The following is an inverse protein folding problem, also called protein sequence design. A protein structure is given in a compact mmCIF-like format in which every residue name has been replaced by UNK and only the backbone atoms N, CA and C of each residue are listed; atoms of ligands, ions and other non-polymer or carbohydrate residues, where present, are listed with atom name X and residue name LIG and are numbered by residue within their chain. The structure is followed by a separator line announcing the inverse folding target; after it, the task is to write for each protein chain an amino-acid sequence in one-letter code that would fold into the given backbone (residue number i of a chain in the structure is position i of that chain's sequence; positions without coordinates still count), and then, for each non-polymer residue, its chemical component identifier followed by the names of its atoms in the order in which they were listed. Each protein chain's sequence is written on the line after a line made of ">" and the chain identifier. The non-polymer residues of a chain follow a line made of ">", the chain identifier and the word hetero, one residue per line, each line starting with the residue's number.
data_IF_284357746568
#
_entry.id   IF_284357746568
#
_cell.length_a   1.000
_cell.length_b   1.000
_cell.length_c   1.000
_cell.angle_alpha   90.00
_cell.angle_beta   90.00
_cell.angle_gamma   90.00
#
_symmetry.space_group_name_H-M   'P 1'
#
loop_
_entity.id
_entity.type
_entity.pdbx_description
1 polymer ?
#
# COMPACT_ATOMS: atom_id res chain seq x y z
N UNK A 1 -21.08 -24.24 12.51
CA UNK A 1 -20.69 -23.15 11.63
C UNK A 1 -19.56 -22.92 11.67
N UNK A 2 -17.91 -23.34 10.92
CA UNK A 2 -16.66 -22.81 10.93
C UNK A 2 -16.31 -21.57 10.86
N UNK A 3 -15.80 -20.50 11.23
CA UNK A 3 -15.61 -19.23 11.01
C UNK A 3 -14.10 -19.74 10.35
N UNK A 4 -13.71 -19.06 9.57
CA UNK A 4 -12.61 -18.90 8.47
C UNK A 4 -11.97 -17.45 9.10
N UNK A 5 -11.14 -18.17 10.14
CA UNK A 5 -10.50 -16.73 11.23
C UNK A 5 -9.62 -15.66 9.62
N UNK A 6 -9.19 -16.34 9.37
CA UNK A 6 -7.64 -16.00 7.77
C UNK A 6 -8.55 -15.14 7.03
N UNK A 7 -10.05 -15.51 6.68
CA UNK A 7 -10.63 -14.89 6.09
C UNK A 7 -11.40 -13.58 7.22
N UNK A 8 -11.57 -13.31 8.15
CA UNK A 8 -11.95 -12.26 8.66
C UNK A 8 -10.88 -11.39 9.09
N UNK A 9 -9.38 -11.73 9.11
CA UNK A 9 -8.04 -11.12 9.78
C UNK A 9 -8.62 -10.11 8.46
N UNK A 10 -8.19 -11.10 7.22
CA UNK A 10 -8.31 -9.96 5.74
C UNK A 10 -9.01 -9.11 5.64
N UNK A 11 -10.27 -9.37 5.77
CA UNK A 11 -11.64 -8.39 5.37
C UNK A 11 -11.31 -7.21 6.69
N UNK A 12 -11.07 -7.77 7.72
CA UNK A 12 -10.76 -6.16 9.00
C UNK A 12 -10.07 -5.88 8.73
N UNK A 13 -8.83 -5.95 7.59
CA UNK A 13 -7.60 -5.43 7.56
C UNK A 13 -7.72 -4.29 6.10
N UNK A 14 -8.66 -4.74 5.52
CA UNK A 14 -9.12 -3.92 4.20
C UNK A 14 -10.18 -2.93 4.74
N UNK A 15 -11.08 -3.23 5.76
CA UNK A 15 -12.08 -2.06 6.45
C UNK A 15 -11.52 -1.19 7.20
N UNK A 16 -10.73 -1.27 7.80
CA UNK A 16 -9.85 -0.48 8.66
C UNK A 16 -8.40 0.53 8.27
N UNK A 17 -7.91 -0.37 6.62
CA UNK A 17 -6.54 0.57 5.66
C UNK A 17 -5.68 0.05 6.65
N UNK A 18 -5.70 -0.98 7.00
CA UNK A 18 -4.16 -1.67 7.84
C UNK A 18 -3.52 -2.57 6.69
N UNK A 19 -2.15 -2.29 6.51
CA UNK A 19 -1.34 -3.11 5.68
C UNK A 19 -1.42 -4.91 6.27
N UNK A 20 -2.02 -5.82 5.37
CA UNK A 20 -1.85 -6.93 5.79
C UNK A 20 -0.88 -7.94 5.17
N UNK A 21 0.10 -8.16 4.90
CA UNK A 21 0.81 -8.85 4.34
C UNK A 21 1.10 -10.61 4.53
N UNK A 22 0.62 -11.20 3.63
CA UNK A 22 0.12 -12.78 3.02
C UNK A 22 1.61 -13.52 3.04
N UNK A 23 2.64 -13.17 2.87
CA UNK A 23 3.80 -13.42 2.47
C UNK A 23 5.44 -13.61 2.82
N UNK A 24 6.30 -13.86 2.72
CA UNK A 24 7.34 -13.78 3.69
C UNK A 24 8.32 -12.37 2.69
N UNK A 25 8.51 -12.41 1.18
CA UNK A 25 8.78 -11.89 0.08
C UNK A 25 7.83 -10.44 0.47
N UNK A 26 6.70 -10.15 -0.05
CA UNK A 26 6.15 -8.82 0.08
C UNK A 26 6.33 -8.10 1.21
N UNK A 27 6.18 -9.11 2.02
CA UNK A 27 6.79 -8.19 4.01
C UNK A 27 8.09 -7.62 3.88
N UNK A 28 9.66 -8.34 3.52
CA UNK A 28 10.51 -7.73 2.81
C UNK A 28 10.26 -6.91 2.24
N UNK A 29 9.89 -6.85 1.26
CA UNK A 29 10.04 -5.46 0.30
C UNK A 29 9.30 -4.08 0.49
N UNK A 30 8.07 -4.30 1.70
CA UNK A 30 7.06 -3.87 2.59
C UNK A 30 8.15 -2.82 3.47
N UNK A 31 8.66 -3.31 4.15
CA UNK A 31 9.52 -2.70 4.60
C UNK A 31 10.64 -2.58 4.39
N UNK A 32 11.45 -2.79 3.72
CA UNK A 32 12.72 -2.35 2.98
C UNK A 32 12.12 -0.72 2.36
N UNK A 33 11.10 -0.37 2.03
CA UNK A 33 10.28 0.59 1.08
C UNK A 33 10.09 1.21 1.88
N UNK A 34 9.16 1.02 3.04
CA UNK A 34 8.78 1.88 4.37
C UNK A 34 9.99 2.59 4.95
N UNK A 35 11.06 1.63 5.02
CA UNK A 35 12.74 1.90 5.40
C UNK A 35 13.00 3.20 4.94
N UNK A 36 12.83 3.12 3.17
CA UNK A 36 13.47 4.23 2.61
C UNK A 36 12.42 5.76 2.85
N UNK A 37 11.12 4.99 2.17
CA UNK A 37 9.79 6.38 2.28
C UNK A 37 9.73 7.51 3.55
N UNK A 38 10.35 6.71 5.09
CA UNK A 38 10.28 7.17 6.43
C UNK A 38 10.59 8.94 5.82
N UNK A 39 12.25 8.67 5.80
CA UNK A 39 12.61 9.84 5.39
C UNK A 39 12.08 10.96 4.70
N UNK A 40 11.70 11.12 3.63
CA UNK A 40 10.54 11.43 2.73
C UNK A 40 9.49 11.93 3.52
N UNK A 41 9.21 11.81 4.11
CA UNK A 41 7.79 12.12 4.72
C UNK A 41 6.24 11.17 4.33
N UNK A 42 6.94 10.14 3.98
CA UNK A 42 5.51 9.12 3.60
C UNK A 42 4.91 8.75 4.89
N UNK A 43 5.50 9.12 6.38
CA UNK A 43 4.44 8.62 7.03
C UNK A 43 3.33 9.86 7.58
N UNK A 44 3.85 11.04 6.38
CA UNK A 44 2.23 12.17 7.01
C UNK A 44 1.21 11.57 6.70
N UNK A 45 -0.03 12.01 7.30
CA UNK A 45 -1.37 11.68 7.28
C UNK A 45 -1.80 12.05 5.45
N UNK A 46 -2.56 10.91 4.90
CA UNK A 46 -3.17 11.74 4.01
C UNK A 46 -3.91 12.73 4.18
N UNK A 47 -3.79 13.61 2.93
CA UNK A 47 -4.91 15.02 2.68
C UNK A 47 -5.67 14.76 1.30
N UNK A 48 -6.92 15.29 1.56
CA UNK A 48 -7.84 14.85 0.34
C UNK A 48 -7.59 15.48 -0.78
N UNK A 49 -7.14 14.88 -2.13
CA UNK A 49 -7.25 15.95 -2.83
C UNK A 49 -5.85 16.05 -3.69
N UNK A 50 -4.62 15.62 -2.22
CA UNK A 50 -3.03 15.87 -2.56
C UNK A 50 -2.35 14.64 -2.91
N UNK A 51 -2.33 14.47 -4.43
CA UNK A 51 -2.07 13.15 -5.29
C UNK A 51 0.11 13.54 -5.13
N UNK A 52 0.03 12.65 -4.63
CA UNK A 52 1.96 13.02 -4.27
C UNK A 52 2.50 13.36 -6.00
N UNK A 53 3.79 13.99 -5.67
CA UNK A 53 3.98 14.63 -7.40
C UNK A 53 4.77 12.78 -7.80
N UNK A 54 5.26 11.81 -6.64
CA UNK A 54 5.61 10.64 -7.27
C UNK A 54 4.42 9.83 -8.08
N UNK A 55 3.17 10.48 -7.71
CA UNK A 55 2.19 9.23 -8.39
C UNK A 55 1.97 10.00 -10.09
N UNK A 56 2.06 8.96 -10.91
CA UNK A 56 2.04 9.46 -12.39
C UNK A 56 0.89 8.71 -13.03
N UNK A 57 0.34 9.40 -14.21
CA UNK A 57 -0.41 8.23 -14.86
C UNK A 57 0.65 7.39 -15.49
N UNK A 58 -0.57 6.24 -16.20
CA UNK A 58 0.19 5.16 -16.99
C UNK A 58 1.22 5.58 -18.43
N UNK A 59 0.29 6.73 -18.93
CA UNK A 59 1.20 7.58 -20.25
C UNK A 59 2.47 7.81 -19.85
N UNK A 60 2.52 8.62 -18.70
CA UNK A 60 3.53 9.33 -17.71
C UNK A 60 4.58 8.08 -18.13
N UNK A 61 4.59 7.15 -17.72
CA UNK A 61 5.56 5.50 -17.69
C UNK A 61 5.51 5.69 -18.94
N UNK A 62 4.69 5.09 -19.67
CA UNK A 62 4.94 4.22 -20.85
C UNK A 62 4.96 5.26 -22.16
N UNK A 63 4.87 6.50 -21.75
CA UNK A 63 5.69 7.64 -23.02
C UNK A 63 4.41 7.64 -24.27
N UNK A 64 3.45 6.20 -24.43
CA UNK A 64 2.47 6.60 -24.92
C UNK A 64 0.76 6.11 -24.47
N UNK A 65 -0.24 6.78 -25.13
CA UNK A 65 -1.40 6.56 -24.62
C UNK A 65 -1.63 4.94 -24.79
N UNK A 66 -2.26 4.02 -24.41
CA UNK A 66 -2.91 2.76 -24.57
C UNK A 66 -3.98 3.01 -25.00
#
# INVERSE_FOLDING_TARGET
>A
TFTDEDYVARRNAVDFGLPLLNNARTAQLFVESLAKKIPTGGLRSYTEGRIPSEVKSWREFVGKRA
#
